data_IF_522605090173
#
_entry.id   IF_522605090173
#
_cell.length_a   1.000
_cell.length_b   1.000
_cell.length_c   1.000
_cell.angle_alpha   90.00
_cell.angle_beta   90.00
_cell.angle_gamma   90.00
#
_symmetry.space_group_name_H-M   'P 1'
#
loop_
_entity.id
_entity.type
_entity.pdbx_description
1 polymer ?
#
# COMPACT_ATOMS: atom_id res chain seq x y z
N UNK A 1 13.37 16.07 -18.61
CA UNK A 1 14.74 16.84 -18.63
C UNK A 1 14.96 16.74 -20.23
N UNK A 2 15.40 15.72 -20.90
CA UNK A 2 16.35 15.33 -22.07
C UNK A 2 15.14 16.50 -23.44
N UNK A 3 13.92 15.95 -23.39
CA UNK A 3 13.21 16.41 -23.99
C UNK A 3 13.62 18.06 -24.62
N UNK A 4 13.72 19.03 -23.17
CA UNK A 4 13.72 20.41 -23.44
C UNK A 4 15.43 19.83 -23.78
N UNK A 5 15.89 19.66 -23.56
CA UNK A 5 18.00 19.90 -23.92
C UNK A 5 17.97 19.85 -25.43
N UNK A 6 17.22 18.49 -25.83
CA UNK A 6 16.95 18.14 -27.43
C UNK A 6 16.16 19.23 -28.50
N UNK A 7 15.29 20.09 -28.12
CA UNK A 7 14.65 21.18 -28.48
C UNK A 7 15.36 22.55 -28.50
N UNK A 8 16.57 22.68 -27.51
CA UNK A 8 16.98 24.13 -27.71
C UNK A 8 18.10 23.97 -28.18
N UNK A 9 18.64 22.57 -28.88
CA UNK A 9 19.79 22.57 -29.35
C UNK A 9 19.91 22.17 -31.07
N UNK A 10 18.29 21.20 -31.35
CA UNK A 10 17.97 20.83 -33.03
C UNK A 10 17.76 22.04 -34.15
N UNK A 11 17.39 23.18 -33.16
CA UNK A 11 17.04 24.33 -34.14
C UNK A 11 17.81 25.16 -35.22
N UNK A 12 19.49 24.97 -35.07
CA UNK A 12 20.35 25.43 -36.03
C UNK A 12 21.84 24.83 -35.60
N UNK A 13 21.93 23.82 -36.50
CA UNK A 13 23.56 23.62 -37.35
C UNK A 13 24.20 22.40 -37.45
N UNK A 14 24.52 22.32 -39.16
CA UNK A 14 25.14 21.21 -39.65
C UNK A 14 26.87 20.86 -39.14
N UNK A 15 27.59 20.07 -39.12
CA UNK A 15 28.12 19.49 -37.86
C UNK A 15 29.76 19.96 -38.00
N UNK A 16 29.65 20.90 -36.80
CA UNK A 16 30.97 21.41 -36.23
C UNK A 16 31.97 21.00 -35.54
N UNK A 17 33.52 21.09 -35.27
CA UNK A 17 34.76 20.52 -35.11
C UNK A 17 34.75 20.10 -33.51
N UNK A 18 36.11 19.55 -33.76
CA UNK A 18 36.15 18.65 -32.19
C UNK A 18 36.45 19.69 -30.75
N UNK A 19 36.53 20.79 -31.00
CA UNK A 19 36.10 21.83 -29.83
C UNK A 19 34.80 22.12 -29.58
N UNK A 20 33.96 21.96 -30.15
CA UNK A 20 32.55 23.12 -29.46
C UNK A 20 32.00 22.02 -28.84
N UNK A 21 31.81 20.10 -29.08
CA UNK A 21 31.24 19.41 -28.10
C UNK A 21 31.91 19.42 -27.04
N UNK A 22 33.13 19.83 -26.41
CA UNK A 22 33.23 19.90 -25.03
C UNK A 22 32.72 21.25 -24.23
N UNK A 23 33.12 21.84 -25.00
CA UNK A 23 31.62 23.36 -24.02
C UNK A 23 30.35 23.21 -24.32
N UNK A 24 29.95 22.71 -25.54
CA UNK A 24 28.11 22.01 -25.72
C UNK A 24 28.33 21.04 -24.39
N UNK A 25 29.01 20.24 -24.09
CA UNK A 25 29.04 19.06 -23.05
C UNK A 25 29.25 19.81 -21.51
N UNK A 26 30.46 21.12 -21.66
CA UNK A 26 29.79 21.35 -20.21
C UNK A 26 28.98 22.67 -20.22
N UNK A 27 28.20 22.61 -20.43
CA UNK A 27 26.85 23.47 -20.60
C UNK A 27 25.63 22.76 -20.14
N UNK A 28 25.50 21.59 -20.78
CA UNK A 28 24.41 21.06 -20.28
C UNK A 28 25.05 20.38 -18.91
N UNK A 29 25.76 20.27 -18.76
CA UNK A 29 26.19 19.66 -17.33
C UNK A 29 25.66 20.80 -16.47
N UNK A 30 26.31 22.20 -16.44
CA UNK A 30 26.31 23.01 -15.82
C UNK A 30 24.53 23.31 -15.59
N UNK A 31 23.84 23.79 -16.64
CA UNK A 31 22.42 23.71 -16.99
C UNK A 31 21.86 22.78 -16.03
N UNK A 32 22.17 21.50 -16.00
CA UNK A 32 21.26 20.29 -15.68
C UNK A 32 21.49 20.59 -14.22
N UNK A 33 22.78 20.75 -13.34
CA UNK A 33 22.88 21.01 -11.99
C UNK A 33 22.05 22.16 -12.07
N UNK A 34 22.02 23.43 -12.53
CA UNK A 34 20.72 24.54 -12.07
C UNK A 34 19.81 24.01 -11.89
N UNK A 35 19.13 23.48 -13.02
CA UNK A 35 17.81 23.24 -13.29
C UNK A 35 17.18 22.20 -12.10
N UNK A 36 18.50 21.23 -11.96
CA UNK A 36 17.95 19.84 -10.85
C UNK A 36 18.01 21.08 -9.53
N UNK A 37 19.20 21.69 -9.48
CA UNK A 37 18.65 22.29 -7.99
C UNK A 37 17.45 23.37 -7.60
N UNK A 38 17.12 24.24 -9.11
CA UNK A 38 16.07 24.89 -8.67
C UNK A 38 14.98 23.95 -9.22
N UNK A 39 15.01 22.75 -9.68
CA UNK A 39 13.34 21.52 -9.07
C UNK A 39 13.58 21.08 -7.66
N UNK A 40 14.95 20.58 -6.99
CA UNK A 40 14.75 20.67 -6.06
C UNK A 40 13.99 21.67 -4.96
N UNK A 41 15.19 22.91 -4.87
CA UNK A 41 15.14 23.76 -3.56
C UNK A 41 13.99 24.91 -4.16
N UNK A 42 14.19 25.54 -5.37
CA UNK A 42 12.74 26.44 -5.90
C UNK A 42 13.40 27.45 -6.12
N UNK A 43 14.58 27.74 -5.98
CA UNK A 43 15.50 28.69 -5.86
C UNK A 43 16.80 28.58 -6.72
N UNK A 44 16.81 29.94 -8.01
CA UNK A 44 17.90 29.95 -8.30
C UNK A 44 18.74 31.01 -7.79
N UNK A 45 19.84 31.54 -8.16
CA UNK A 45 20.94 32.28 -7.69
C UNK A 45 21.82 33.18 -8.70
N UNK A 46 21.64 34.31 -7.93
CA UNK A 46 21.47 35.62 -8.60
C UNK A 46 22.99 35.55 -9.82
N UNK A 47 23.64 34.37 -9.30
CA UNK A 47 25.05 34.22 -10.14
C UNK A 47 24.31 33.49 -11.35
N UNK A 48 23.87 31.83 -11.31
CA UNK A 48 23.43 31.14 -12.44
C UNK A 48 22.86 31.93 -12.85
N UNK A 49 21.69 32.71 -12.64
CA UNK A 49 20.65 33.39 -13.31
C UNK A 49 21.55 34.48 -14.19
N UNK A 50 22.96 35.24 -14.04
CA UNK A 50 23.70 35.96 -14.59
C UNK A 50 24.30 35.23 -15.65
N UNK A 51 24.74 33.61 -14.97
CA UNK A 51 25.61 33.41 -16.54
C UNK A 51 24.53 32.31 -16.89
N UNK A 52 23.18 32.24 -16.67
CA UNK A 52 22.31 31.65 -18.13
C UNK A 52 21.68 32.91 -18.85
N UNK A 53 21.50 34.19 -18.49
CA UNK A 53 21.78 35.15 -19.49
C UNK A 53 22.95 35.43 -20.59
N UNK A 54 24.16 35.65 -19.88
CA UNK A 54 25.00 35.61 -20.64
C UNK A 54 25.25 34.32 -21.72
N UNK A 55 24.83 33.08 -21.49
CA UNK A 55 25.21 32.34 -22.35
C UNK A 55 23.87 32.33 -23.48
N UNK A 56 22.90 32.71 -23.15
CA UNK A 56 21.21 32.95 -24.02
C UNK A 56 22.14 33.99 -24.73
N UNK A 57 22.35 35.07 -24.54
CA UNK A 57 23.00 36.21 -25.40
C UNK A 57 23.97 35.85 -26.07
N UNK A 58 24.80 34.75 -26.10
CA UNK A 58 26.11 34.40 -26.46
C UNK A 58 25.81 33.44 -27.63
N UNK A 59 24.76 32.55 -27.69
CA UNK A 59 23.39 31.49 -27.85
C UNK A 59 22.93 32.42 -29.40
N UNK A 60 21.98 32.99 -28.80
CA UNK A 60 21.12 33.72 -30.18
C UNK A 60 21.33 35.25 -30.25
N UNK A 61 22.42 35.81 -29.98
CA UNK A 61 22.67 37.08 -30.73
C UNK A 61 21.69 37.92 -30.05
N UNK A 62 20.46 37.56 -28.94
CA UNK A 62 19.62 38.68 -28.29
C UNK A 62 20.37 39.93 -27.64
N UNK A 63 19.87 40.70 -27.26
CA UNK A 63 20.18 42.02 -26.32
C UNK A 63 20.27 41.40 -24.85
N UNK A 64 20.66 41.67 -24.10
CA UNK A 64 21.07 41.58 -22.76
C UNK A 64 19.91 41.59 -21.99
N UNK A 65 18.89 42.85 -22.25
CA UNK A 65 18.18 43.04 -21.56
C UNK A 65 16.38 41.82 -21.95
N UNK A 66 16.97 41.50 -23.33
CA UNK A 66 15.64 40.71 -23.73
C UNK A 66 15.68 39.14 -23.27
N UNK A 67 17.22 38.56 -23.20
CA UNK A 67 17.80 37.51 -22.55
C UNK A 67 17.43 37.43 -21.41
N UNK A 68 17.47 38.57 -20.13
CA UNK A 68 17.18 38.13 -18.99
C UNK A 68 15.87 38.46 -18.81
N UNK A 69 14.87 38.97 -19.61
CA UNK A 69 13.49 38.94 -19.93
C UNK A 69 13.07 37.36 -19.85
N UNK A 70 13.41 36.51 -20.56
CA UNK A 70 13.20 35.09 -21.52
C UNK A 70 13.87 34.41 -19.83
N UNK A 71 14.66 34.36 -19.33
CA UNK A 71 15.44 34.13 -18.17
C UNK A 71 14.33 34.19 -17.26
N UNK A 72 14.25 35.12 -16.52
CA UNK A 72 12.75 35.57 -15.76
C UNK A 72 11.32 34.41 -15.61
N UNK A 73 10.86 34.52 -17.17
CA UNK A 73 10.02 34.16 -17.02
C UNK A 73 10.06 32.42 -17.59
N UNK A 74 10.95 32.10 -17.84
CA UNK A 74 11.39 30.36 -17.75
C UNK A 74 11.43 30.31 -16.19
N UNK A 75 12.13 30.67 -15.49
CA UNK A 75 12.22 30.50 -14.18
C UNK A 75 10.97 30.71 -13.61
N UNK A 76 9.93 31.60 -13.99
CA UNK A 76 8.75 31.29 -13.16
C UNK A 76 7.50 31.03 -14.11
N UNK A 77 7.51 30.32 -15.25
CA UNK A 77 7.01 28.94 -15.02
C UNK A 77 7.45 27.44 -14.66
N UNK A 78 8.68 27.76 -14.32
CA UNK A 78 9.21 26.51 -14.03
C UNK A 78 8.81 26.50 -12.34
N UNK A 79 8.50 27.54 -11.81
CA UNK A 79 8.19 27.09 -10.17
C UNK A 79 6.76 27.31 -10.34
N UNK A 80 5.69 27.80 -10.83
CA UNK A 80 4.39 27.46 -11.43
C UNK A 80 4.26 25.78 -11.66
N UNK A 81 4.81 25.42 -12.55
CA UNK A 81 4.71 24.08 -13.18
C UNK A 81 4.70 23.42 -11.59
N UNK A 82 6.23 23.40 -10.67
CA UNK A 82 6.42 22.53 -9.48
C UNK A 82 5.40 23.01 -8.66
N UNK A 83 4.70 24.36 -7.93
CA UNK A 83 3.86 24.63 -7.16
C UNK A 83 2.79 23.75 -7.31
N UNK A 84 2.32 23.77 -8.68
CA UNK A 84 0.96 22.82 -9.43
C UNK A 84 1.21 21.31 -8.70
N UNK A 85 2.45 20.83 -9.27
CA UNK A 85 3.31 19.50 -8.88
C UNK A 85 2.94 19.02 -7.54
N UNK A 86 3.70 19.76 -7.01
CA UNK A 86 3.34 20.16 -5.44
C UNK A 86 1.90 19.71 -4.39
N UNK A 87 1.06 20.41 -5.26
CA UNK A 87 -0.30 20.46 -4.58
C UNK A 87 -0.74 18.97 -5.40
N UNK A 88 -0.68 18.56 -6.13
CA UNK A 88 -0.91 17.06 -6.87
C UNK A 88 -0.24 16.13 -5.91
N UNK A 89 1.07 16.59 -5.42
CA UNK A 89 1.91 15.05 -4.57
C UNK A 89 1.07 15.32 -3.60
N UNK A 90 0.69 16.47 -2.61
CA UNK A 90 0.35 16.50 -1.63
C UNK A 90 -1.60 15.44 -1.12
N UNK A 91 -2.39 15.82 -2.43
CA UNK A 91 -3.46 15.48 -2.77
C UNK A 91 -3.12 13.58 -2.87
N UNK A 92 -2.48 13.47 -3.50
CA UNK A 92 -2.14 11.76 -3.81
C UNK A 92 -1.41 11.16 -2.32
N UNK A 93 -0.65 12.41 -1.62
CA UNK A 93 -0.25 11.77 0.00
C UNK A 93 -1.65 11.45 0.38
N UNK A 94 -2.77 12.19 0.51
CA UNK A 94 -3.57 12.28 1.28
C UNK A 94 -4.42 11.19 0.99
N UNK A 95 -4.85 10.56 -0.49
CA UNK A 95 -5.45 9.58 -0.47
C UNK A 95 -5.06 8.34 -0.55
N UNK A 96 -3.84 8.12 -0.51
CA UNK A 96 -2.84 7.54 -0.09
C UNK A 96 -3.08 7.11 1.48
N UNK A 97 -3.16 7.97 2.30
CA UNK A 97 -3.13 7.83 3.75
C UNK A 97 -4.38 7.48 4.14
N UNK A 98 -5.52 8.10 3.22
CA UNK A 98 -6.66 7.32 3.30
C UNK A 98 -7.34 6.63 2.83
N UNK A 99 -6.84 5.35 2.00
CA UNK A 99 -6.86 4.79 1.42
C UNK A 99 -5.96 3.10 2.30
N UNK A 100 -5.09 3.82 3.12
CA UNK A 100 -4.54 2.70 3.94
C UNK A 100 -5.07 2.72 5.54
N UNK A 101 -5.81 3.87 5.88
CA UNK A 101 -6.62 3.69 7.17
C UNK A 101 -8.02 3.05 6.86
N UNK A 102 -8.36 3.37 5.52
CA UNK A 102 -9.80 2.08 5.15
C UNK A 102 -9.33 0.57 5.25
N UNK A 103 -8.12 0.77 4.45
CA UNK A 103 -7.55 -0.97 4.63
C UNK A 103 -7.28 -1.27 5.86
N UNK A 104 -6.74 -0.54 6.42
CA UNK A 104 -6.53 -0.84 8.31
C UNK A 104 -7.71 -1.40 8.62
N UNK A 105 -8.87 -1.22 8.59
CA UNK A 105 -9.74 -0.85 9.36
C UNK A 105 -10.71 -1.93 8.84
N UNK A 106 -10.91 -2.37 7.73
CA UNK A 106 -11.28 -3.35 6.62
C UNK A 106 -10.83 -5.01 7.35
N UNK A 107 -9.06 -4.37 7.16
CA UNK A 107 -8.65 -6.06 8.14
C UNK A 107 -8.85 -6.29 9.47
N UNK A 108 -9.05 -5.09 11.09
CA UNK A 108 -9.35 -5.20 11.84
C UNK A 108 -11.14 -5.88 11.85
N UNK A 109 -11.65 -4.99 11.26
CA UNK A 109 -13.23 -5.53 11.32
C UNK A 109 -12.75 -7.56 10.69
N UNK A 110 -12.62 -7.55 9.50
CA UNK A 110 -12.34 -9.13 9.03
C UNK A 110 -11.43 -10.08 9.97
N UNK A 111 -10.38 -9.15 10.72
CA UNK A 111 -10.13 -10.32 12.08
C UNK A 111 -11.23 -10.40 13.19
N UNK A 112 -11.68 -9.30 13.46
CA UNK A 112 -12.47 -9.30 14.54
C UNK A 112 -14.31 -10.56 14.02
N UNK A 113 -14.23 -10.02 13.36
CA UNK A 113 -15.43 -11.46 12.93
C UNK A 113 -14.92 -12.68 13.06
N UNK A 114 -13.63 -12.68 12.32
CA UNK A 114 -12.85 -14.39 12.15
C UNK A 114 -12.47 -14.51 13.73
N UNK A 115 -12.63 -14.01 14.80
CA UNK A 115 -12.19 -14.75 16.28
C UNK A 115 -13.41 -15.17 17.05
N UNK A 116 -14.60 -13.75 16.21
CA UNK A 116 -15.88 -13.98 17.14
C UNK A 116 -16.70 -15.42 16.79
N UNK A 117 -16.50 -16.02 15.09
CA UNK A 117 -16.88 -16.92 14.68
C UNK A 117 -16.34 -18.23 15.40
N UNK A 118 -14.87 -18.01 15.90
CA UNK A 118 -13.94 -19.29 16.64
C UNK A 118 -14.30 -19.15 17.38
N UNK A 119 -14.65 -18.51 18.38
CA UNK A 119 -14.77 -18.35 19.71
C UNK A 119 -16.75 -18.94 19.91
N UNK A 120 -17.08 -18.59 19.07
CA UNK A 120 -18.72 -18.79 19.18
C UNK A 120 -18.76 -20.70 19.17
N UNK A 121 -17.74 -21.02 18.02
CA UNK A 121 -17.87 -22.69 17.06
C UNK A 121 -17.35 -23.26 18.68
N UNK A 122 -16.13 -22.45 19.90
CA UNK A 122 -15.69 -23.09 21.07
C UNK A 122 -16.55 -23.21 22.08
N UNK A 123 -17.02 -22.49 22.28
CA UNK A 123 -18.21 -22.46 23.47
C UNK A 123 -19.20 -23.35 22.88
N UNK A 124 -19.89 -23.46 21.57
CA UNK A 124 -20.68 -24.46 21.41
C UNK A 124 -19.89 -26.04 21.29
N UNK A 125 -18.71 -26.23 20.70
CA UNK A 125 -18.51 -27.51 20.87
C UNK A 125 -18.30 -27.91 22.52
N UNK A 126 -18.01 -27.21 23.10
CA UNK A 126 -17.67 -27.44 24.59
C UNK A 126 -19.53 -27.62 25.09
N UNK A 127 -20.27 -26.67 24.86
CA UNK A 127 -21.48 -26.86 25.23
C UNK A 127 -22.20 -28.31 24.97
N UNK A 128 -21.74 -28.90 23.93
CA UNK A 128 -22.07 -29.70 22.96
C UNK A 128 -21.53 -30.89 23.38
N UNK A 129 -20.24 -31.39 23.58
CA UNK A 129 -20.01 -32.08 24.12
C UNK A 129 -20.11 -32.68 25.69
N UNK A 130 -20.35 -31.56 26.56
CA UNK A 130 -20.39 -32.06 27.93
C UNK A 130 -22.11 -32.19 28.42
N UNK A 131 -22.54 -31.37 27.29
CA UNK A 131 -24.46 -32.03 27.14
C UNK A 131 -24.32 -33.65 26.69
N UNK A 132 -23.90 -34.05 26.25
CA UNK A 132 -23.42 -35.37 25.51
C UNK A 132 -22.84 -36.52 26.14
N UNK A 133 -21.93 -36.38 27.06
CA UNK A 133 -21.19 -36.37 28.26
C UNK A 133 -21.97 -36.88 29.45
N UNK A 134 -22.55 -35.85 29.87
CA UNK A 134 -24.31 -35.94 31.41
C UNK A 134 -25.01 -36.62 30.67
N UNK A 135 -25.72 -36.91 29.36
CA UNK A 135 -26.45 -38.28 28.74
C UNK A 135 -25.78 -39.02 28.75
N UNK A 136 -24.73 -39.50 28.27
CA UNK A 136 -24.25 -40.49 28.63
C UNK A 136 -23.89 -41.52 29.85
N UNK A 137 -23.96 -40.50 30.93
CA UNK A 137 -24.16 -40.66 32.36
C UNK A 137 -25.27 -41.53 33.00
N UNK A 138 -26.05 -40.66 32.53
CA UNK A 138 -27.55 -40.89 32.73
C UNK A 138 -27.77 -42.16 32.04
N UNK A 139 -27.39 -42.64 30.91
CA UNK A 139 -27.58 -43.92 30.22
C UNK A 139 -26.72 -44.67 31.14
N UNK A 140 -25.47 -44.97 31.26
CA UNK A 140 -25.09 -45.62 31.96
C UNK A 140 -25.42 -45.81 33.80
N UNK A 141 -25.94 -45.04 34.16
CA UNK A 141 -26.16 -45.29 35.05
C UNK A 141 -28.09 -46.57 35.17
N UNK A 142 -28.50 -45.96 34.20
CA UNK A 142 -29.91 -46.66 33.52
C UNK A 142 -29.59 -48.22 34.05
N UNK A 143 -28.56 -48.13 32.55
CA UNK A 143 -27.41 -49.48 32.07
C UNK A 143 -27.02 -50.13 33.25
N UNK A 144 -26.60 -50.03 34.39
CA UNK A 144 -26.10 -50.49 35.73
C UNK A 144 -27.28 -50.89 36.47
N UNK A 145 -27.96 -50.02 36.76
CA UNK A 145 -28.88 -50.92 37.77
C UNK A 145 -29.51 -52.29 36.86
N UNK A 146 -30.24 -52.13 35.23
CA UNK A 146 -30.88 -52.48 35.07
C UNK A 146 -29.69 -54.23 34.92
N UNK A 147 -28.64 -54.09 34.78
CA UNK A 147 -27.64 -54.95 34.99
C UNK A 147 -27.95 -55.93 35.95
N UNK A 148 -27.92 -54.86 36.69
CA UNK A 148 -27.68 -55.77 38.52
C UNK A 148 -29.32 -56.38 38.96
N UNK A 149 -30.14 -55.46 38.71
CA UNK A 149 -31.23 -55.94 38.64
C UNK A 149 -32.00 -57.49 37.54
N UNK A 150 -31.10 -57.67 36.46
CA UNK A 150 -31.11 -58.40 35.46
C UNK A 150 -30.65 -59.78 35.89
N UNK A 151 -29.72 -60.10 36.45
CA UNK A 151 -28.43 -60.81 36.92
C UNK A 151 -28.89 -61.60 38.17
N UNK A 152 -29.67 -60.65 39.24
CA UNK A 152 -29.96 -61.22 40.09
C UNK A 152 -31.70 -62.06 39.69
N UNK A 153 -32.52 -61.65 39.18
CA UNK A 153 -33.64 -61.99 38.86
C UNK A 153 -32.78 -63.18 37.58
N UNK A 154 -31.89 -63.34 37.03
CA UNK A 154 -31.24 -64.69 36.73
C UNK A 154 -30.94 -65.80 37.51
N UNK A 155 -30.28 -65.29 38.58
CA UNK A 155 -29.76 -66.19 39.72
C UNK A 155 -30.87 -66.44 40.69
N UNK A 156 -32.20 -65.87 40.99
CA UNK A 156 -32.91 -66.22 42.07
C UNK A 156 -34.26 -67.03 40.90
N UNK A 157 -33.71 -67.66 39.53
CA UNK A 157 -34.37 -68.23 38.69
C UNK A 157 -36.60 -67.97 38.58
N UNK A 158 -36.44 -66.72 38.56
CA UNK A 158 -37.81 -66.03 38.37
C UNK A 158 -37.74 -65.81 37.05
N UNK A 159 -37.74 -66.55 36.32
CA UNK A 159 -38.05 -66.57 34.75
C UNK A 159 -39.82 -65.76 35.19
N UNK A 160 -39.56 -64.28 33.69
CA UNK A 160 -40.51 -64.13 33.84
C UNK A 160 -41.97 -64.17 33.47
N UNK A 161 -43.04 -64.22 34.31
CA UNK A 161 -44.27 -65.11 33.94
C UNK A 161 -44.69 -65.79 32.27
N UNK A 162 -45.09 -65.21 31.53
CA UNK A 162 -45.07 -64.95 29.99
C UNK A 162 -44.19 -66.06 29.73
N UNK A 163 -42.99 -66.11 30.01
CA UNK A 163 -42.03 -66.91 28.95
C UNK A 163 -42.11 -68.56 29.72
N UNK A 164 -42.54 -68.73 30.80
CA UNK A 164 -42.50 -70.44 31.00
C UNK A 164 -43.35 -70.91 30.73
N UNK A 165 -42.67 -71.78 29.33
CA UNK A 165 -44.05 -72.90 28.27
C UNK A 165 -43.72 -74.05 29.43
N UNK A 166 -45.14 -74.16 29.63
CA UNK A 166 -45.88 -75.80 30.32
C UNK A 166 -46.29 -75.87 28.98
N UNK A 167 -45.24 -77.77 29.05
CA UNK A 167 -46.01 -78.68 28.57
C UNK A 167 -46.90 -79.30 29.01
#
# INVERSE_FOLDING_TARGET
VDYFTDTLLRNDRAPASSGEGQNAADFTRQAGSIFSNLLSTGQITDEDKAWLVRQVTAQTGMSETDAQNRVNQTIERVQTVRTEAQRKLDEARKQIDEAKEQASKALEEAKAQALETAEKTKIAGILSAFLLAASALVAAVAAYIGAVHGGRHRDEGRIWSGLAYRR
#
